data_IF_788255061712
#
_entry.id   IF_788255061712
#
_cell.length_a   1.000
_cell.length_b   1.000
_cell.length_c   1.000
_cell.angle_alpha   90.00
_cell.angle_beta   90.00
_cell.angle_gamma   90.00
#
_symmetry.space_group_name_H-M   'P 1'
#
loop_
_entity.id
_entity.type
_entity.pdbx_description
1 polymer ?
#
# COMPACT_ATOMS: atom_id res chain seq x y z
N UNK A 1 1.03 46.01 39.00
CA UNK A 1 1.88 45.24 40.12
C UNK A 1 2.46 44.18 39.08
N UNK A 2 3.29 43.01 39.98
CA UNK A 2 4.00 42.05 38.60
C UNK A 2 3.89 41.39 39.47
N UNK A 3 4.60 40.20 38.51
CA UNK A 3 5.67 39.58 37.57
C UNK A 3 5.56 38.10 37.64
N UNK A 4 6.39 37.70 36.25
CA UNK A 4 7.60 36.27 36.24
C UNK A 4 6.99 35.25 35.56
N UNK A 5 6.75 34.82 34.47
CA UNK A 5 7.89 34.37 33.75
C UNK A 5 7.84 32.38 34.70
N UNK A 6 8.03 31.53 33.70
CA UNK A 6 9.18 31.12 33.30
C UNK A 6 8.61 29.81 31.93
N UNK A 7 8.89 30.20 30.48
CA UNK A 7 9.49 29.14 29.49
C UNK A 7 10.80 28.29 29.88
N UNK A 8 10.27 27.14 30.10
CA UNK A 8 11.65 26.26 30.47
C UNK A 8 11.76 25.44 28.85
N UNK A 9 12.30 25.48 27.93
CA UNK A 9 12.84 24.08 27.19
C UNK A 9 13.70 23.40 27.84
N UNK A 10 13.67 22.13 27.99
CA UNK A 10 14.83 21.23 28.28
C UNK A 10 14.98 20.49 26.90
N UNK A 11 15.64 20.77 25.98
CA UNK A 11 16.75 19.89 25.03
C UNK A 11 17.44 18.36 26.11
N UNK A 12 16.93 17.62 26.43
CA UNK A 12 17.75 16.40 26.70
C UNK A 12 18.32 15.47 25.29
N UNK A 13 19.42 15.65 25.25
CA UNK A 13 20.22 15.28 23.98
C UNK A 13 20.80 13.42 24.74
N UNK A 14 21.19 13.09 23.61
CA UNK A 14 22.47 11.85 23.98
C UNK A 14 21.47 10.34 24.19
N UNK A 15 20.94 9.74 22.68
CA UNK A 15 22.12 8.27 22.33
C UNK A 15 22.48 7.85 21.06
N UNK A 16 23.58 8.05 21.33
CA UNK A 16 24.45 6.85 20.47
C UNK A 16 24.50 5.81 20.39
N UNK A 17 24.44 4.59 19.42
CA UNK A 17 24.27 3.30 19.32
C UNK A 17 24.84 3.12 18.27
N UNK A 18 26.06 2.70 17.97
CA UNK A 18 26.48 2.22 17.20
C UNK A 18 26.14 0.49 17.19
N UNK A 19 26.06 -0.17 15.83
CA UNK A 19 26.01 -1.82 15.90
C UNK A 19 26.25 -1.59 14.35
N UNK A 20 27.22 -1.84 13.52
CA UNK A 20 27.49 -2.49 12.52
C UNK A 20 26.91 -3.86 12.43
N UNK A 21 26.46 -3.82 11.52
CA UNK A 21 26.37 -5.54 10.51
C UNK A 21 26.15 -5.54 8.99
N UNK A 22 27.35 -5.34 8.20
CA UNK A 22 27.40 -5.55 7.07
C UNK A 22 26.90 -7.55 6.43
N UNK A 23 26.12 -7.62 6.21
CA UNK A 23 25.38 -9.14 5.33
C UNK A 23 25.61 -8.48 4.02
N UNK A 24 26.76 -8.71 3.36
CA UNK A 24 26.39 -9.31 1.98
C UNK A 24 25.98 -10.80 1.46
N UNK A 25 24.87 -10.42 1.08
CA UNK A 25 23.72 -11.36 0.67
C UNK A 25 23.77 -11.76 -0.84
N UNK A 26 24.81 -12.47 -1.43
CA UNK A 26 24.54 -13.26 -2.59
C UNK A 26 23.63 -13.67 -2.84
N UNK A 27 22.85 -13.19 -4.05
CA UNK A 27 21.49 -14.03 -4.46
C UNK A 27 20.34 -13.17 -5.81
N UNK A 28 20.97 -13.56 -7.01
CA UNK A 28 19.70 -14.20 -7.88
C UNK A 28 19.05 -12.68 -8.44
N UNK A 29 19.72 -11.85 -9.24
CA UNK A 29 18.94 -11.50 -10.19
C UNK A 29 18.55 -12.05 -11.72
N UNK A 30 17.01 -12.70 -11.00
CA UNK A 30 15.91 -13.40 -12.01
C UNK A 30 15.63 -12.25 -12.81
N UNK A 31 16.15 -11.81 -14.15
CA UNK A 31 14.79 -11.05 -14.61
C UNK A 31 13.51 -12.00 -15.23
N UNK A 32 12.59 -11.66 -14.24
CA UNK A 32 11.19 -11.72 -14.15
C UNK A 32 10.34 -10.64 -14.92
N UNK A 33 9.91 -10.88 -15.74
CA UNK A 33 8.84 -10.17 -16.67
C UNK A 33 7.48 -9.58 -14.98
N UNK A 34 7.28 -8.36 -15.50
CA UNK A 34 6.11 -7.62 -15.32
C UNK A 34 5.29 -7.96 -13.91
N UNK A 35 5.69 -7.79 -12.05
CA UNK A 35 5.25 -7.76 -11.72
C UNK A 35 4.73 -6.59 -11.25
N UNK A 36 3.16 -5.73 -11.93
CA UNK A 36 2.33 -5.07 -11.10
C UNK A 36 1.92 -4.89 -9.52
N UNK A 37 2.98 -5.08 -9.16
CA UNK A 37 3.00 -4.34 -7.47
C UNK A 37 3.09 -3.03 -7.26
N UNK A 38 2.02 -2.45 -6.21
CA UNK A 38 2.14 -0.86 -6.32
C UNK A 38 3.74 -0.46 -5.44
N UNK A 39 4.48 -0.19 -6.99
CA UNK A 39 5.93 0.82 -6.19
C UNK A 39 5.72 1.85 -5.10
N UNK A 40 6.22 1.73 -3.97
CA UNK A 40 6.25 2.65 -3.10
C UNK A 40 6.25 4.30 -3.78
N UNK A 41 7.58 4.65 -4.63
CA UNK A 41 8.57 5.56 -5.27
C UNK A 41 6.97 5.81 -6.70
N UNK A 42 6.47 5.25 -7.08
CA UNK A 42 5.80 5.34 -8.16
C UNK A 42 4.05 6.28 -7.26
N UNK A 43 3.47 5.27 -6.06
CA UNK A 43 2.41 5.90 -5.49
C UNK A 43 3.25 6.94 -4.79
N UNK A 44 4.41 7.40 -4.15
CA UNK A 44 4.76 8.69 -3.29
C UNK A 44 4.79 10.02 -4.73
N UNK A 45 5.32 9.77 -5.74
CA UNK A 45 5.35 10.55 -6.89
C UNK A 45 4.42 11.09 -7.20
N UNK A 46 3.31 10.29 -7.61
CA UNK A 46 1.82 10.42 -7.55
C UNK A 46 1.00 11.56 -6.76
N UNK A 47 1.09 11.06 -5.45
CA UNK A 47 0.54 11.85 -4.21
C UNK A 47 1.81 13.35 -4.55
N UNK A 48 2.47 13.30 -4.43
CA UNK A 48 3.27 14.41 -4.53
C UNK A 48 2.79 15.47 -5.49
N UNK A 49 2.71 14.63 -7.03
CA UNK A 49 1.82 16.15 -7.80
C UNK A 49 0.57 16.02 -7.83
N UNK A 50 0.09 15.42 -6.54
CA UNK A 50 -1.36 15.88 -7.43
C UNK A 50 -1.95 16.39 -5.45
N UNK A 51 -1.28 16.20 -4.98
CA UNK A 51 -1.20 16.89 -3.41
C UNK A 51 -0.79 18.14 -2.83
N UNK A 52 0.56 18.45 -3.95
CA UNK A 52 1.57 19.15 -4.04
C UNK A 52 2.15 19.30 -2.05
N UNK A 53 2.47 18.17 -1.76
CA UNK A 53 2.95 17.37 -0.91
C UNK A 53 4.49 18.57 -0.40
N UNK A 54 4.48 18.46 1.07
CA UNK A 54 5.59 19.53 1.38
C UNK A 54 6.77 18.45 1.36
N UNK A 55 8.17 18.59 1.17
CA UNK A 55 9.51 17.87 1.24
C UNK A 55 9.44 17.22 2.43
N UNK A 56 9.23 17.99 3.45
CA UNK A 56 8.69 17.04 4.88
C UNK A 56 7.65 16.17 4.60
N UNK A 57 6.42 16.08 4.64
CA UNK A 57 4.95 15.23 4.04
C UNK A 57 5.70 14.10 3.26
N UNK A 58 6.17 14.37 2.15
CA UNK A 58 7.13 13.78 1.06
C UNK A 58 7.83 12.19 1.96
N UNK A 59 9.07 13.07 2.69
CA UNK A 59 9.82 12.37 3.54
C UNK A 59 8.96 11.20 4.18
N UNK A 60 8.08 11.81 5.12
CA UNK A 60 7.03 11.26 6.00
C UNK A 60 6.52 9.86 4.95
N UNK A 61 5.82 9.87 4.45
CA UNK A 61 4.44 9.86 3.55
C UNK A 61 5.25 8.11 2.87
N UNK A 62 6.95 8.41 2.19
CA UNK A 62 7.63 7.42 1.69
C UNK A 62 7.83 6.51 3.09
N UNK A 63 8.33 6.97 4.28
CA UNK A 63 8.71 6.01 4.95
C UNK A 63 7.34 5.36 5.66
N UNK A 64 6.27 5.44 5.38
CA UNK A 64 4.89 4.76 5.44
C UNK A 64 4.90 3.51 4.37
N UNK A 65 5.38 4.32 3.41
CA UNK A 65 4.85 3.57 2.11
C UNK A 65 6.02 2.43 2.32
N UNK A 66 7.07 2.63 2.50
CA UNK A 66 8.57 1.43 2.73
C UNK A 66 8.31 0.69 3.53
N UNK A 67 7.29 1.10 4.72
CA UNK A 67 7.48 0.12 5.82
C UNK A 67 6.02 -0.57 5.22
N UNK A 68 4.78 -0.04 4.84
CA UNK A 68 3.78 -0.98 4.53
C UNK A 68 4.19 -1.51 3.63
N UNK A 69 4.79 -1.84 2.16
CA UNK A 69 5.57 -2.65 1.09
C UNK A 69 5.98 -3.69 1.82
N UNK A 70 7.04 -3.41 2.84
CA UNK A 70 8.13 -4.42 3.40
C UNK A 70 7.02 -4.97 4.57
N UNK A 71 6.15 -4.52 5.04
CA UNK A 71 5.47 -5.57 5.60
C UNK A 71 4.83 -6.66 4.96
N UNK A 72 4.22 -6.30 4.18
CA UNK A 72 3.71 -6.95 3.14
C UNK A 72 3.81 -8.26 2.32
N UNK A 73 5.30 -7.79 2.23
CA UNK A 73 6.10 -8.62 0.79
C UNK A 73 6.16 -10.22 0.68
N UNK A 74 6.41 -10.94 2.14
CA UNK A 74 5.84 -12.12 2.09
C UNK A 74 4.46 -13.11 1.81
N UNK A 75 3.18 -11.48 2.42
CA UNK A 75 2.13 -11.80 2.36
C UNK A 75 1.43 -12.01 0.57
N UNK A 76 2.15 -10.88 0.14
CA UNK A 76 2.46 -10.91 -1.77
C UNK A 76 2.73 -12.13 -2.56
N UNK A 77 3.82 -12.53 -2.25
CA UNK A 77 4.61 -13.88 -2.31
C UNK A 77 4.04 -15.31 -2.44
N UNK A 78 3.09 -14.69 -1.23
CA UNK A 78 2.13 -16.28 -0.73
C UNK A 78 0.95 -16.60 -1.34
N UNK A 79 0.22 -14.80 -1.50
CA UNK A 79 -0.77 -14.78 -2.59
C UNK A 79 -0.61 -15.30 -3.69
N UNK A 80 0.31 -14.54 -3.83
CA UNK A 80 0.68 -15.47 -5.42
C UNK A 80 0.51 -16.80 -5.86
N UNK A 81 1.61 -17.49 -4.78
CA UNK A 81 2.32 -19.41 -4.40
C UNK A 81 0.30 -19.47 -4.43
N UNK A 82 -0.66 -19.42 -3.24
CA UNK A 82 -1.80 -19.82 -3.13
C UNK A 82 -2.85 -19.29 -4.30
N UNK A 83 -2.55 -18.49 -5.65
CA UNK A 83 -3.59 -18.02 -6.54
C UNK A 83 -2.98 -19.52 -7.77
N UNK A 84 -2.14 -19.62 -7.94
CA UNK A 84 -1.02 -20.97 -8.46
C UNK A 84 -1.84 -22.12 -8.14
N UNK A 85 -1.39 -22.51 -6.72
CA UNK A 85 -2.28 -23.87 -6.11
C UNK A 85 -3.92 -23.72 -6.76
N UNK A 86 -4.64 -22.66 -6.31
CA UNK A 86 -6.01 -22.59 -6.32
C UNK A 86 -6.30 -22.90 -8.06
N UNK A 87 -5.45 -22.28 -8.74
CA UNK A 87 -5.82 -22.70 -10.67
C UNK A 87 -5.38 -24.05 -10.90
N UNK A 88 -4.63 -24.76 -10.22
CA UNK A 88 -3.66 -26.39 -10.58
C UNK A 88 -4.97 -27.14 -9.97
N UNK A 89 -6.42 -26.71 -9.12
CA UNK A 89 -6.90 -27.58 -8.31
C UNK A 89 -7.90 -27.63 -9.77
N UNK A 90 -7.95 -26.69 -10.87
CA UNK A 90 -9.12 -27.23 -11.84
C UNK A 90 -9.39 -28.42 -12.76
N UNK A 91 -8.27 -29.16 -12.79
CA UNK A 91 -8.39 -30.52 -13.63
C UNK A 91 -7.94 -31.61 -12.58
N UNK A 92 -8.11 -31.35 -11.19
CA UNK A 92 -8.56 -32.32 -10.40
C UNK A 92 -8.59 -31.98 -9.20
N UNK A 93 -10.19 -31.88 -8.60
CA UNK A 93 -10.51 -30.72 -7.22
C UNK A 93 -10.60 -31.66 -6.28
N UNK A 94 -9.61 -31.28 -5.61
CA UNK A 94 -9.99 -31.46 -3.79
C UNK A 94 -10.20 -30.78 -2.69
N UNK A 95 -12.10 -31.05 -2.53
CA UNK A 95 -12.54 -29.78 -1.93
C UNK A 95 -11.80 -28.86 -0.59
N UNK A 96 -11.22 -29.94 0.02
CA UNK A 96 -10.18 -30.09 1.33
C UNK A 96 -9.51 -28.90 1.30
N UNK A 97 -8.78 -29.65 0.10
CA UNK A 97 -7.27 -28.28 0.07
C UNK A 97 -7.69 -27.13 -0.61
N UNK A 98 -8.69 -27.25 -1.23
CA UNK A 98 -9.18 -25.87 -1.89
C UNK A 98 -9.68 -24.67 -1.34
N UNK A 99 -10.42 -25.76 0.09
CA UNK A 99 -10.89 -24.79 1.13
C UNK A 99 -9.74 -24.14 2.11
N UNK A 100 -9.06 -24.89 2.27
CA UNK A 100 -7.66 -24.40 3.11
C UNK A 100 -6.93 -23.33 2.58
N UNK A 101 -6.84 -23.73 1.15
CA UNK A 101 -5.88 -22.28 0.53
C UNK A 101 -7.00 -21.06 0.00
N UNK A 102 -8.20 -20.90 0.03
CA UNK A 102 -9.08 -20.17 0.11
C UNK A 102 -9.28 -19.41 1.29
N UNK A 103 -8.96 -19.93 2.78
CA UNK A 103 -9.36 -19.81 3.63
C UNK A 103 -7.88 -18.85 3.93
N UNK A 104 -6.88 -19.37 3.78
CA UNK A 104 -5.45 -18.97 4.13
C UNK A 104 -5.58 -17.69 3.27
N UNK A 105 -5.62 -17.55 1.83
CA UNK A 105 -5.99 -16.31 0.82
C UNK A 105 -7.01 -15.31 1.30
N UNK A 106 -7.92 -15.62 1.82
CA UNK A 106 -9.18 -14.90 3.18
C UNK A 106 -8.14 -13.93 4.41
N UNK A 107 -7.58 -14.81 4.72
CA UNK A 107 -6.53 -14.08 5.97
C UNK A 107 -5.94 -13.03 5.64
N UNK A 108 -4.23 -13.66 4.93
CA UNK A 108 -3.96 -12.58 3.85
C UNK A 108 -5.06 -11.22 3.31
N UNK A 109 -5.78 -11.63 2.68
CA UNK A 109 -6.37 -10.49 2.22
C UNK A 109 -7.19 -9.39 3.17
N UNK A 110 -7.38 -9.96 4.31
CA UNK A 110 -7.65 -9.18 5.73
C UNK A 110 -6.93 -8.28 6.38
N UNK A 111 -5.58 -8.87 6.58
CA UNK A 111 -4.23 -8.42 7.01
C UNK A 111 -3.94 -7.09 5.67
N UNK A 112 -3.55 -7.67 4.89
CA UNK A 112 -3.51 -6.53 3.38
C UNK A 112 -4.34 -5.43 3.35
N UNK A 113 -5.83 -5.56 3.41
CA UNK A 113 -7.02 -4.87 4.01
C UNK A 113 -6.98 -3.56 4.89
N UNK A 114 -6.76 -4.32 6.35
CA UNK A 114 -6.28 -3.47 7.21
C UNK A 114 -4.93 -2.40 7.23
N UNK A 115 -3.69 -3.13 6.73
CA UNK A 115 -2.33 -2.08 6.60
C UNK A 115 -2.43 -0.88 5.80
N UNK A 116 -3.43 -1.62 4.31
CA UNK A 116 -3.56 -0.44 3.57
C UNK A 116 -4.36 0.87 3.83
N UNK A 117 -5.42 0.29 5.11
CA UNK A 117 -6.33 1.44 5.60
C UNK A 117 -5.21 2.31 6.93
N UNK A 118 -4.56 1.72 7.62
CA UNK A 118 -3.92 1.85 8.60
C UNK A 118 -2.79 2.90 7.70
N UNK A 119 -2.15 2.51 6.53
CA UNK A 119 -1.19 3.53 6.01
C UNK A 119 -1.85 4.80 5.04
N UNK A 120 -3.42 4.31 4.91
CA UNK A 120 -3.89 5.85 4.48
C UNK A 120 -4.13 6.61 5.64
N UNK A 121 -4.65 6.08 6.42
CA UNK A 121 -5.03 6.67 7.91
C UNK A 121 -4.01 7.85 8.32
N UNK A 122 -2.37 7.03 8.66
CA UNK A 122 -1.22 7.69 8.58
C UNK A 122 -1.00 8.87 7.83
N UNK A 123 -1.18 8.57 6.42
CA UNK A 123 -1.07 9.63 5.46
C UNK A 123 -1.66 10.39 5.54
N UNK A 124 -3.09 10.44 5.53
CA UNK A 124 -4.40 11.28 6.19
C UNK A 124 -3.92 12.67 7.05
N UNK A 125 -3.18 11.39 8.17
CA UNK A 125 -2.72 12.27 9.22
C UNK A 125 -2.02 14.21 8.89
N UNK A 126 -0.99 13.30 7.99
CA UNK A 126 -0.01 14.45 7.52
C UNK A 126 -0.28 15.36 6.79
N UNK A 127 -1.31 15.51 6.06
CA UNK A 127 -2.25 16.30 5.21
C UNK A 127 -2.74 17.25 6.05
N UNK A 128 -2.88 18.88 5.54
CA UNK A 128 -3.60 19.50 5.60
C UNK A 128 -4.88 19.55 5.51
N UNK A 129 -5.76 20.99 5.65
CA UNK A 129 -7.05 20.63 5.41
C UNK A 129 -7.56 20.89 3.39
N UNK A 130 -6.67 21.17 3.72
CA UNK A 130 -6.75 21.52 1.98
C UNK A 130 -6.31 20.34 0.91
N UNK A 131 -4.95 19.81 1.57
CA UNK A 131 -4.99 18.60 0.83
C UNK A 131 -5.79 17.25 1.11
N UNK A 132 -6.39 17.68 2.47
CA UNK A 132 -7.40 16.60 2.70
C UNK A 132 -8.64 16.58 1.94
N UNK A 133 -9.48 17.52 1.91
CA UNK A 133 -10.34 18.18 0.31
C UNK A 133 -9.73 17.67 -0.29
N UNK A 134 -8.59 17.71 -1.24
CA UNK A 134 -8.30 17.24 -2.67
C UNK A 134 -8.15 15.92 -2.72
N UNK A 135 -7.67 15.18 -1.63
CA UNK A 135 -7.43 13.75 -1.54
C UNK A 135 -8.99 13.30 -1.60
N UNK A 136 -10.03 13.78 -1.12
CA UNK A 136 -11.58 13.23 -0.92
C UNK A 136 -11.71 13.84 -2.38
N UNK A 137 -12.20 14.76 -2.97
CA UNK A 137 -12.41 15.14 -4.10
C UNK A 137 -12.12 13.68 -5.21
N UNK A 138 -10.41 13.45 -5.32
CA UNK A 138 -10.23 12.58 -6.17
C UNK A 138 -10.57 10.96 -5.42
N UNK A 139 -11.08 10.35 -4.31
CA UNK A 139 -11.45 9.45 -4.41
C UNK A 139 -12.80 9.65 -4.34
N UNK A 140 -13.86 10.52 -4.54
CA UNK A 140 -15.28 10.48 -5.30
C UNK A 140 -15.06 10.05 -6.47
N UNK A 141 -14.05 11.05 -7.51
CA UNK A 141 -14.13 10.47 -8.97
C UNK A 141 -13.52 9.07 -9.26
N UNK A 142 -12.68 8.77 -8.48
CA UNK A 142 -12.30 7.61 -8.51
C UNK A 142 -13.35 6.19 -8.28
N UNK A 143 -14.22 6.45 -7.15
CA UNK A 143 -15.43 5.49 -7.04
C UNK A 143 -16.73 5.88 -8.17
N UNK A 144 -17.06 6.99 -8.76
CA UNK A 144 -18.12 7.19 -9.84
C UNK A 144 -17.17 6.31 -10.97
N UNK A 145 -15.85 6.30 -11.34
CA UNK A 145 -15.27 5.65 -12.21
C UNK A 145 -15.25 4.29 -12.28
N UNK A 146 -15.30 3.63 -11.16
CA UNK A 146 -15.72 2.25 -10.72
C UNK A 146 -17.06 1.59 -11.20
N UNK A 147 -17.78 3.14 -11.06
CA UNK A 147 -19.35 1.93 -11.60
C UNK A 147 -19.55 2.37 -12.97
N UNK A 148 -19.10 3.06 -13.29
CA UNK A 148 -19.49 3.31 -14.98
C UNK A 148 -19.07 2.33 -15.82
N UNK A 149 -18.43 1.71 -15.27
CA UNK A 149 -17.03 0.05 -16.31
C UNK A 149 -18.01 -1.17 -16.12
N UNK A 150 -19.36 -1.45 -16.87
CA UNK A 150 -20.20 -2.14 -17.06
C UNK A 150 -21.41 -1.81 -18.02
N UNK A 151 -21.91 -2.79 -18.09
CA UNK A 151 -21.69 -3.22 -19.76
C UNK A 151 -21.75 -2.75 -21.00
N UNK A 152 -20.49 -1.90 -21.70
CA UNK A 152 -20.67 -1.81 -23.06
C UNK A 152 -19.86 -2.82 -24.17
N UNK A 153 -19.15 -4.23 -23.04
CA UNK A 153 -18.85 -4.99 -23.60
C UNK A 153 -20.14 -6.06 -24.66
N UNK A 154 -21.09 -5.62 -23.83
CA UNK A 154 -22.17 -6.52 -24.28
C UNK A 154 -22.84 -5.54 -25.47
N UNK A 155 -22.45 -4.12 -26.24
CA UNK A 155 -22.95 -3.71 -27.34
C UNK A 155 -22.38 -4.02 -28.82
N UNK A 156 -21.21 -4.43 -28.45
CA UNK A 156 -20.67 -4.67 -29.90
C UNK A 156 -20.93 -6.12 -30.31
N UNK A 157 -21.22 -7.06 -29.75
CA UNK A 157 -21.68 -8.08 -30.15
C UNK A 157 -23.50 -8.15 -30.66
N UNK A 158 -23.99 -7.23 -30.56
CA UNK A 158 -25.52 -6.28 -30.69
C UNK A 158 -25.31 -6.60 -32.46
N UNK A 159 -24.35 -5.67 -33.00
CA UNK A 159 -24.41 -5.03 -34.06
C UNK A 159 -23.98 -5.97 -35.48
N UNK A 160 -23.49 -7.42 -35.49
CA UNK A 160 -23.15 -8.55 -36.30
C UNK A 160 -24.46 -9.08 -36.70
N UNK A 161 -26.25 -8.60 -36.41
CA UNK A 161 -27.38 -9.94 -36.94
C UNK A 161 -28.41 -8.15 -37.66
#
# INVERSE_FOLDING_TARGET
MPTHHRKTARNTGLALLLLGSLAAAPGWTAPGDGHHGADPERMLTKMSRHLDLSQEQQDRVSQLLAQAHEAGAADRERMQALRGQLRDQQSNFDAGTAQALADELGQITARSSFRRAETRAGIYQLLDDSQRQKLERMEAKRHKHRFKRGPQADRQMRRED
#
